data_IF_741087962564
#
_entry.id   IF_741087962564
#
_cell.length_a   1.000
_cell.length_b   1.000
_cell.length_c   1.000
_cell.angle_alpha   90.00
_cell.angle_beta   90.00
_cell.angle_gamma   90.00
#
_symmetry.space_group_name_H-M   'P 1'
#
loop_
_entity.id
_entity.type
_entity.pdbx_description
1 polymer ?
#
# COMPACT_ATOMS: atom_id res chain seq x y z
N UNK A 1 28.36 0.22 9.05
CA UNK A 1 27.02 0.02 8.60
C UNK A 1 27.21 -1.70 9.27
N UNK A 2 26.22 -1.65 9.71
CA UNK A 2 26.12 -3.41 10.05
C UNK A 2 26.05 -4.20 8.88
N UNK A 3 25.95 -5.12 8.99
CA UNK A 3 25.57 -5.81 7.85
C UNK A 3 24.60 -6.75 7.95
N UNK A 4 24.02 -6.92 8.76
CA UNK A 4 22.67 -7.93 9.56
C UNK A 4 22.53 -6.92 10.69
N UNK A 5 20.97 -6.73 10.81
CA UNK A 5 20.76 -6.30 12.45
C UNK A 5 20.69 -7.09 13.41
N UNK A 6 19.92 -8.25 12.78
CA UNK A 6 19.82 -9.99 13.74
C UNK A 6 20.96 -10.34 14.35
N UNK A 7 22.02 -10.40 13.55
CA UNK A 7 23.28 -11.42 13.49
C UNK A 7 24.54 -10.43 13.65
N UNK A 8 24.47 -10.40 14.57
CA UNK A 8 26.25 -9.34 14.88
C UNK A 8 27.24 -10.25 14.46
N UNK A 9 27.38 -11.32 14.45
CA UNK A 9 28.63 -11.72 13.60
C UNK A 9 28.75 -11.96 12.13
N UNK A 10 27.61 -11.43 11.21
CA UNK A 10 27.83 -10.77 10.05
C UNK A 10 28.66 -9.76 10.11
N UNK A 11 28.83 -8.36 11.29
CA UNK A 11 30.01 -8.44 11.28
C UNK A 11 29.61 -5.93 10.34
N UNK A 12 30.80 -6.08 10.05
CA UNK A 12 30.39 -4.75 9.39
C UNK A 12 30.65 -4.28 8.31
N UNK A 13 30.04 -3.19 7.43
CA UNK A 13 31.15 -2.33 6.08
C UNK A 13 31.36 -0.95 6.34
N UNK A 14 31.50 -0.24 5.22
CA UNK A 14 32.12 0.52 5.07
C UNK A 14 31.09 1.32 4.25
N UNK A 15 30.39 2.55 4.77
CA UNK A 15 29.76 3.27 3.42
C UNK A 15 30.19 4.22 3.41
N UNK A 16 30.42 4.58 2.47
CA UNK A 16 30.78 6.02 2.21
C UNK A 16 30.03 6.92 2.23
N UNK A 17 30.25 8.73 2.71
CA UNK A 17 29.07 9.74 2.75
C UNK A 17 29.86 10.68 1.72
N UNK A 18 29.55 11.09 0.38
CA UNK A 18 29.43 12.35 -0.09
C UNK A 18 28.93 13.36 0.00
N UNK A 19 28.99 14.59 -0.39
CA UNK A 19 28.17 16.00 -0.70
C UNK A 19 26.44 15.43 -1.43
N UNK A 20 26.39 15.02 -2.78
CA UNK A 20 25.59 14.56 -3.32
C UNK A 20 24.96 13.32 -2.66
N UNK A 21 23.73 12.49 -2.85
CA UNK A 21 23.42 11.54 -2.08
C UNK A 21 22.08 11.12 -3.40
N UNK A 22 22.13 9.69 -3.74
CA UNK A 22 20.76 9.14 -3.78
C UNK A 22 19.91 8.71 -3.22
N UNK A 23 18.74 9.09 -2.84
CA UNK A 23 17.27 8.45 -2.03
C UNK A 23 16.39 7.81 -3.50
N UNK A 24 15.33 6.75 -2.83
CA UNK A 24 14.60 6.24 -3.37
C UNK A 24 13.43 7.03 -3.71
N UNK A 25 13.05 7.60 -5.35
CA UNK A 25 12.16 8.71 -5.85
C UNK A 25 10.94 8.72 -4.33
N UNK A 26 9.85 7.27 -4.11
CA UNK A 26 9.10 7.82 -3.39
C UNK A 26 9.30 8.26 -2.22
N UNK A 27 10.69 8.35 -1.74
CA UNK A 27 10.76 8.97 -0.07
C UNK A 27 10.96 10.31 -0.33
N UNK A 28 10.36 11.45 -0.79
CA UNK A 28 10.40 12.29 -1.01
C UNK A 28 9.33 12.82 -1.49
N UNK A 29 8.29 13.23 -1.09
CA UNK A 29 7.24 14.28 -0.93
C UNK A 29 6.76 15.75 -0.64
N UNK A 30 7.14 16.52 -1.93
CA UNK A 30 7.44 17.98 -1.79
C UNK A 30 6.15 18.50 -0.63
N UNK A 31 4.62 17.77 -0.89
CA UNK A 31 3.83 18.30 -0.36
C UNK A 31 2.72 16.75 0.34
N UNK A 32 3.07 16.70 1.82
CA UNK A 32 3.06 15.32 2.28
C UNK A 32 2.05 15.15 2.93
N UNK A 33 0.82 14.22 3.48
CA UNK A 33 0.17 14.36 4.80
C UNK A 33 1.17 13.64 6.03
N UNK A 34 0.63 14.43 7.43
CA UNK A 34 1.36 14.25 8.51
C UNK A 34 1.44 12.62 8.69
N UNK A 35 1.05 11.65 7.99
CA UNK A 35 0.98 10.16 7.90
C UNK A 35 2.29 10.04 7.19
N UNK A 36 3.07 10.53 6.38
CA UNK A 36 4.47 10.57 5.63
C UNK A 36 5.32 10.67 6.40
N UNK A 37 5.93 9.40 7.17
CA UNK A 37 7.07 9.48 7.56
C UNK A 37 8.40 9.30 7.26
N UNK A 38 8.17 10.23 6.14
CA UNK A 38 9.71 10.50 4.98
C UNK A 38 10.04 11.67 4.21
N UNK A 39 11.04 12.03 3.50
CA UNK A 39 11.29 13.75 3.60
C UNK A 39 10.30 14.20 2.90
N UNK A 40 10.08 15.44 3.16
CA UNK A 40 8.97 16.60 2.71
C UNK A 40 9.84 17.58 2.76
N UNK A 41 9.70 18.37 1.92
CA UNK A 41 9.94 20.07 2.37
C UNK A 41 9.58 20.67 3.29
N UNK A 42 10.89 21.05 4.06
CA UNK A 42 10.62 21.63 5.32
C UNK A 42 10.77 20.57 6.74
N UNK A 43 10.61 19.50 6.41
CA UNK A 43 10.89 18.46 6.83
C UNK A 43 11.85 17.39 7.31
N UNK A 44 12.37 16.63 8.43
CA UNK A 44 13.54 16.31 8.80
C UNK A 44 13.32 14.73 9.03
N UNK A 45 14.22 14.38 8.52
CA UNK A 45 14.47 12.45 8.22
C UNK A 45 15.95 12.30 8.80
N UNK A 46 15.91 11.07 9.10
CA UNK A 46 17.32 10.44 9.37
C UNK A 46 18.08 9.66 8.20
N UNK A 47 19.29 9.81 7.56
CA UNK A 47 19.84 9.14 7.15
C UNK A 47 20.53 7.68 7.84
N UNK A 48 20.14 6.83 7.43
CA UNK A 48 20.42 5.28 7.87
C UNK A 48 22.01 5.40 8.14
N UNK A 49 22.08 5.23 9.33
CA UNK A 49 23.52 5.00 9.95
C UNK A 49 24.59 6.37 9.54
N UNK A 50 23.95 7.40 9.25
CA UNK A 50 24.48 9.03 8.87
C UNK A 50 23.84 10.27 9.76
N UNK A 51 23.61 11.33 8.99
CA UNK A 51 23.26 12.47 9.83
C UNK A 51 21.58 12.64 9.57
N UNK A 52 21.21 13.37 10.17
CA UNK A 52 19.50 14.30 10.21
C UNK A 52 19.79 15.45 8.85
N UNK A 53 18.83 14.82 7.97
CA UNK A 53 18.75 16.13 7.09
C UNK A 53 17.57 17.10 6.91
N UNK A 54 17.35 18.21 6.77
CA UNK A 54 16.25 18.59 6.41
C UNK A 54 15.93 19.24 4.95
N UNK A 55 14.75 19.05 4.22
CA UNK A 55 14.84 19.49 2.77
C UNK A 55 14.31 20.95 3.15
N UNK A 56 15.09 21.57 2.47
CA UNK A 56 14.93 23.32 1.91
C UNK A 56 14.23 23.82 0.61
N UNK A 57 15.26 23.27 -0.11
CA UNK A 57 14.35 23.39 -1.73
C UNK A 57 14.29 22.39 -2.15
N UNK A 58 13.46 22.52 -3.63
CA UNK A 58 13.84 21.04 -4.42
C UNK A 58 13.95 22.24 -6.26
N UNK A 59 14.87 21.79 -6.61
CA UNK A 59 14.91 22.20 -8.56
C UNK A 59 14.13 20.95 -9.56
N UNK A 60 13.19 22.04 -10.20
CA UNK A 60 12.41 21.31 -11.52
C UNK A 60 12.92 21.30 -12.81
N UNK A 61 12.88 20.27 -13.06
CA UNK A 61 13.26 20.39 -15.17
C UNK A 61 11.68 20.90 -15.51
N UNK A 62 12.19 21.21 -16.96
CA UNK A 62 10.91 21.81 -17.57
C UNK A 62 9.43 21.47 -17.77
N UNK A 63 9.46 19.68 -16.87
CA UNK A 63 8.24 18.97 -17.24
C UNK A 63 7.18 19.36 -15.42
N UNK A 64 8.38 19.97 -14.91
CA UNK A 64 8.07 19.79 -13.59
C UNK A 64 8.66 18.78 -13.22
N UNK A 65 9.17 18.08 -12.88
CA UNK A 65 9.64 17.03 -12.26
C UNK A 65 10.76 17.85 -11.36
N UNK A 66 10.84 16.79 -10.36
CA UNK A 66 12.02 17.19 -9.13
C UNK A 66 13.21 16.34 -9.72
N UNK A 67 14.61 17.20 -9.77
CA UNK A 67 15.35 16.66 -10.13
C UNK A 67 16.68 16.85 -8.78
N UNK A 68 16.59 17.44 -8.30
CA UNK A 68 17.01 17.93 -6.84
C UNK A 68 16.81 18.06 -5.53
N UNK A 69 16.89 17.79 -4.75
CA UNK A 69 16.29 18.08 -3.36
C UNK A 69 17.66 18.52 -2.25
N UNK A 70 17.59 20.03 -1.93
CA UNK A 70 18.95 20.51 -1.41
C UNK A 70 18.21 20.69 0.12
N UNK A 71 19.37 20.22 0.53
CA UNK A 71 19.46 20.12 2.70
C UNK A 71 19.87 19.82 3.18
N UNK A 72 19.83 20.73 4.25
CA UNK A 72 20.74 21.27 5.32
C UNK A 72 20.72 19.78 6.17
N UNK A 73 22.30 19.71 7.27
CA UNK A 73 22.37 18.86 7.43
C UNK A 73 22.44 19.13 8.83
N UNK A 74 22.63 17.92 10.30
CA UNK A 74 23.05 18.35 11.74
C UNK A 74 23.94 16.84 11.88
N UNK A 75 24.77 17.54 12.97
CA UNK A 75 25.74 16.66 13.15
C UNK A 75 25.59 15.92 14.28
N UNK A 76 24.58 16.73 14.65
CA UNK A 76 23.94 15.77 16.31
C UNK A 76 22.74 14.92 16.15
N UNK A 77 22.80 13.92 16.06
CA UNK A 77 21.88 12.76 15.66
C UNK A 77 21.77 12.26 17.04
N UNK A 78 21.72 12.63 17.98
CA UNK A 78 21.02 12.20 19.06
C UNK A 78 19.69 11.99 19.22
N UNK A 79 19.13 13.71 18.86
CA UNK A 79 17.53 13.54 18.88
C UNK A 79 16.85 12.63 18.02
N UNK A 80 15.67 12.68 18.32
CA UNK A 80 14.29 12.01 17.75
C UNK A 80 14.17 12.41 16.39
N UNK A 81 14.00 11.61 15.43
CA UNK A 81 12.99 12.12 14.19
C UNK A 81 12.26 10.58 13.68
N UNK A 82 11.50 11.13 13.27
CA UNK A 82 10.41 10.12 12.93
C UNK A 82 10.43 8.79 11.49
N UNK A 83 11.27 9.85 10.31
CA UNK A 83 11.80 9.01 10.16
C UNK A 83 13.06 8.42 9.61
N UNK A 84 13.49 7.46 8.75
CA UNK A 84 15.04 7.31 8.61
C UNK A 84 14.79 6.51 6.85
N UNK A 85 16.22 6.75 6.06
CA UNK A 85 15.57 7.04 4.77
C UNK A 85 16.71 5.55 4.24
N UNK A 86 16.89 5.16 3.57
CA UNK A 86 18.16 5.08 3.01
C UNK A 86 18.35 5.53 2.11
N UNK A 87 19.78 5.25 1.57
CA UNK A 87 20.81 6.84 0.67
C UNK A 87 21.72 5.74 0.18
N UNK A 88 22.65 5.98 -1.00
CA UNK A 88 23.61 5.84 -1.55
C UNK A 88 24.95 7.03 -1.81
N UNK A 89 25.78 7.31 -1.75
CA UNK A 89 26.58 8.69 -2.19
C UNK A 89 27.21 8.11 -3.81
N UNK A 90 26.56 9.20 -4.27
CA UNK A 90 26.55 9.26 -6.02
C UNK A 90 28.07 9.13 -6.09
N UNK A 91 28.94 9.70 -5.58
CA UNK A 91 30.51 9.47 -5.91
C UNK A 91 30.84 8.13 -6.08
N UNK A 92 30.07 6.98 -5.11
CA UNK A 92 30.74 6.18 -4.67
C UNK A 92 29.74 4.57 -5.10
N UNK A 93 28.39 5.09 -5.35
CA UNK A 93 27.72 4.04 -5.84
C UNK A 93 27.80 3.38 -6.82
N UNK A 94 27.81 2.11 -7.03
CA UNK A 94 27.83 0.98 -7.87
C UNK A 94 26.68 0.96 -8.81
N UNK A 95 26.60 1.49 -10.17
CA UNK A 95 25.20 1.03 -11.45
C UNK A 95 25.14 -0.50 -11.31
N UNK A 96 23.73 -0.82 -11.05
CA UNK A 96 23.48 -1.98 -11.42
C UNK A 96 21.85 -2.43 -12.27
N UNK A 97 21.38 -3.69 -12.84
CA UNK A 97 20.64 -3.58 -13.44
C UNK A 97 19.77 -4.39 -12.78
N UNK A 98 18.18 -4.26 -12.11
CA UNK A 98 17.48 -4.55 -11.42
C UNK A 98 16.25 -5.12 -11.69
N UNK A 99 16.09 -6.26 -11.68
CA UNK A 99 14.68 -7.47 -12.28
C UNK A 99 13.87 -7.49 -11.53
N UNK A 100 12.83 -7.23 -11.88
CA UNK A 100 11.32 -7.31 -10.89
C UNK A 100 10.37 -8.17 -11.60
N UNK A 101 9.72 -9.50 -11.49
CA UNK A 101 9.37 -10.16 -12.56
C UNK A 101 7.85 -10.23 -11.62
N UNK A 102 6.59 -10.56 -12.55
CA UNK A 102 5.65 -10.35 -12.81
C UNK A 102 5.04 -11.56 -13.06
N UNK A 103 3.81 -12.07 -13.00
CA UNK A 103 3.16 -13.24 -13.91
C UNK A 103 3.43 -13.46 -15.35
N UNK A 104 3.73 -14.36 -16.19
CA UNK A 104 4.05 -14.68 -17.19
C UNK A 104 2.66 -14.48 -18.07
N UNK A 105 1.43 -14.48 -17.96
CA UNK A 105 0.01 -14.61 -18.00
C UNK A 105 -1.08 -13.52 -17.55
N UNK A 106 -1.59 -12.99 -18.03
CA UNK A 106 -2.52 -12.21 -17.69
C UNK A 106 -3.84 -13.17 -16.85
N UNK A 107 -4.05 -14.38 -17.70
CA UNK A 107 -4.84 -16.00 -16.99
C UNK A 107 -4.34 -16.49 -16.34
N UNK A 108 -5.33 -16.99 -15.56
CA UNK A 108 -5.12 -18.63 -14.97
C UNK A 108 -4.54 -19.62 -15.47
N UNK A 109 -5.33 -19.58 -16.46
CA UNK A 109 -5.66 -21.05 -17.27
C UNK A 109 -5.20 -20.58 -18.64
N UNK A 110 -4.29 -20.11 -19.21
CA UNK A 110 -4.29 -19.51 -20.30
C UNK A 110 -4.39 -20.84 -21.72
N UNK A 111 -3.97 -22.12 -21.38
CA UNK A 111 -3.92 -23.16 -21.86
C UNK A 111 -5.54 -24.00 -22.15
N UNK A 112 -6.40 -23.03 -21.50
CA UNK A 112 -7.95 -23.90 -21.35
C UNK A 112 -9.03 -23.40 -22.28
N UNK A 113 -8.54 -22.16 -23.06
CA UNK A 113 -9.33 -21.48 -23.93
C UNK A 113 -9.39 -22.22 -25.54
N UNK A 114 -10.54 -23.01 -25.89
CA UNK A 114 -10.25 -23.62 -26.95
C UNK A 114 -10.49 -22.82 -28.08
N UNK A 115 -10.54 -21.41 -28.49
CA UNK A 115 -10.43 -20.61 -29.70
C UNK A 115 -9.58 -19.61 -29.20
N UNK A 116 -8.59 -19.62 -28.30
CA UNK A 116 -7.48 -18.67 -28.34
C UNK A 116 -6.29 -18.89 -28.01
N UNK A 117 -5.28 -19.23 -28.58
CA UNK A 117 -3.30 -19.32 -28.66
C UNK A 117 -3.38 -18.93 -26.53
N UNK A 118 -2.68 -19.73 -26.21
CA UNK A 118 -1.57 -19.54 -25.02
C UNK A 118 -1.16 -18.08 -24.89
N UNK A 119 -0.60 -17.99 -26.15
CA UNK A 119 0.24 -16.84 -26.14
C UNK A 119 -0.44 -15.49 -26.58
N UNK A 120 -1.52 -15.41 -26.76
CA UNK A 120 -2.59 -14.03 -26.85
C UNK A 120 -2.87 -13.70 -25.03
N UNK A 121 -2.35 -14.68 -23.79
CA UNK A 121 -2.58 -14.16 -22.82
C UNK A 121 -1.54 -13.85 -21.76
N UNK A 122 0.08 -13.96 -22.88
CA UNK A 122 0.98 -13.53 -22.14
C UNK A 122 1.23 -11.49 -21.68
N UNK A 123 1.79 -11.66 -20.81
CA UNK A 123 1.62 -10.80 -19.72
C UNK A 123 3.01 -9.76 -20.68
N UNK A 124 3.24 -8.80 -21.19
CA UNK A 124 4.49 -7.77 -21.45
C UNK A 124 5.20 -7.48 -20.60
N UNK A 125 4.37 -7.19 -19.01
CA UNK A 125 4.71 -6.33 -18.58
C UNK A 125 5.22 -7.91 -18.09
N UNK A 126 5.42 -8.46 -17.60
CA UNK A 126 6.14 -9.57 -16.83
C UNK A 126 7.69 -9.83 -15.75
N UNK A 127 8.38 -9.25 -16.87
CA UNK A 127 9.49 -8.84 -16.36
C UNK A 127 9.79 -6.78 -16.62
N UNK A 128 10.48 -6.35 -15.59
CA UNK A 128 10.50 -4.82 -15.77
C UNK A 128 11.94 -4.88 -15.35
N UNK A 129 12.87 -4.54 -16.15
CA UNK A 129 14.05 -3.89 -16.02
C UNK A 129 14.43 -2.61 -15.23
N UNK A 130 14.95 -1.94 -14.07
CA UNK A 130 15.51 -0.95 -13.57
C UNK A 130 17.35 -0.95 -13.49
N UNK A 131 17.21 0.16 -14.04
CA UNK A 131 18.58 0.61 -13.60
C UNK A 131 18.76 1.30 -11.88
N UNK A 132 19.63 1.13 -11.28
CA UNK A 132 19.49 0.96 -10.13
C UNK A 132 21.50 1.70 -9.60
N UNK A 133 21.28 2.48 -8.22
CA UNK A 133 22.62 2.64 -7.60
C UNK A 133 22.59 2.12 -6.63
N UNK A 134 23.20 1.08 -6.12
CA UNK A 134 23.74 0.07 -5.17
C UNK A 134 25.01 0.50 -4.29
N UNK A 135 25.50 0.24 -2.74
CA UNK A 135 25.99 0.68 -1.99
C UNK A 135 27.57 -0.25 -2.91
N UNK A 136 28.38 0.57 -2.36
CA UNK A 136 29.67 0.16 -2.81
C UNK A 136 30.21 -1.40 -2.52
N UNK A 137 29.79 -1.90 -1.72
CA UNK A 137 29.66 -2.81 -1.02
C UNK A 137 29.24 -4.37 -2.19
N UNK A 138 28.50 -4.21 -2.93
CA UNK A 138 28.08 -5.02 -3.43
C UNK A 138 28.72 -5.24 -4.86
N UNK A 139 29.42 -4.60 -5.14
CA UNK A 139 30.85 -4.31 -6.27
C UNK A 139 31.40 -5.79 -6.49
N UNK A 140 31.62 -6.52 -5.60
CA UNK A 140 32.76 -8.00 -5.67
C UNK A 140 31.67 -8.92 -5.37
N UNK A 141 29.80 -8.70 -5.33
CA UNK A 141 29.16 -9.86 -5.05
C UNK A 141 29.01 -10.88 -6.18
N UNK A 142 29.11 -12.11 -5.71
CA UNK A 142 29.00 -13.24 -6.49
C UNK A 142 27.64 -13.84 -6.68
N UNK A 143 27.22 -14.61 -7.79
CA UNK A 143 26.25 -15.28 -8.35
C UNK A 143 25.58 -15.75 -7.35
N UNK A 144 24.30 -16.08 -6.93
CA UNK A 144 23.14 -16.69 -5.67
C UNK A 144 23.61 -15.63 -4.72
N UNK A 145 24.46 -14.91 -4.82
CA UNK A 145 24.62 -14.26 -3.01
C UNK A 145 23.02 -13.39 -2.87
N UNK A 146 22.55 -13.22 -1.54
CA UNK A 146 21.11 -12.75 -1.55
C UNK A 146 21.56 -11.80 -0.63
N UNK A 147 20.54 -10.70 -0.49
CA UNK A 147 20.42 -9.15 -0.14
C UNK A 147 19.47 -9.13 0.06
N UNK A 148 19.00 -8.23 1.13
CA UNK A 148 17.90 -7.48 1.66
C UNK A 148 17.91 -6.09 1.32
N UNK A 149 17.62 -5.78 0.17
CA UNK A 149 17.40 -4.00 -0.15
C UNK A 149 16.22 -3.41 0.76
N UNK A 150 16.35 -2.13 1.53
CA UNK A 150 15.96 -1.88 3.12
C UNK A 150 14.61 -1.38 1.65
N UNK A 151 13.29 -2.13 2.52
CA UNK A 151 12.21 -1.67 2.45
C UNK A 151 11.64 -2.22 0.78
N UNK A 152 12.52 -2.57 0.07
CA UNK A 152 12.20 -3.14 -1.37
C UNK A 152 11.56 -4.39 -1.31
N UNK A 153 12.54 -5.37 -0.51
CA UNK A 153 12.35 -6.51 -0.56
C UNK A 153 13.95 -7.41 -0.09
N UNK A 154 13.69 -8.43 -0.78
CA UNK A 154 14.72 -9.48 -0.47
C UNK A 154 15.60 -9.82 -2.29
N UNK A 155 16.96 -10.11 -3.05
CA UNK A 155 17.26 -10.02 -4.48
C UNK A 155 18.46 -11.11 -3.70
N UNK A 156 18.70 -11.47 -5.13
CA UNK A 156 19.87 -12.26 -5.25
C UNK A 156 20.60 -11.83 -6.59
N UNK A 157 21.56 -12.10 -6.78
CA UNK A 157 22.60 -12.05 -7.85
C UNK A 157 22.36 -12.72 -9.19
N UNK A 158 21.81 -12.32 -10.20
CA UNK A 158 22.13 -13.34 -11.33
C UNK A 158 22.70 -13.61 -11.72
N UNK A 159 22.82 -14.78 -12.60
CA UNK A 159 23.84 -15.60 -13.31
C UNK A 159 24.55 -14.92 -14.42
N UNK A 160 23.83 -13.75 -15.06
CA UNK A 160 23.85 -13.20 -16.17
C UNK A 160 24.86 -11.70 -15.48
N UNK A 161 25.48 -12.15 -13.89
CA UNK A 161 25.84 -10.84 -13.45
C UNK A 161 27.42 -11.15 -13.85
N UNK A 162 28.58 -9.53 -13.89
CA UNK A 162 29.80 -9.59 -14.24
C UNK A 162 30.43 -8.62 -13.33
N UNK A 163 31.46 -8.89 -13.28
CA UNK A 163 31.88 -7.69 -12.39
C UNK A 163 31.84 -6.33 -13.04
N UNK A 164 31.45 -5.89 -14.02
CA UNK A 164 31.41 -4.47 -14.87
C UNK A 164 29.59 -4.20 -15.21
N UNK A 165 29.07 -5.45 -14.66
CA UNK A 165 27.32 -5.30 -14.88
C UNK A 165 26.80 -6.21 -14.16
N UNK A 166 26.13 -5.56 -12.77
CA UNK A 166 25.97 -6.12 -11.86
C UNK A 166 23.97 -6.44 -11.97
N UNK A 167 23.93 -7.76 -11.78
CA UNK A 167 22.25 -7.86 -12.13
C UNK A 167 21.64 -8.38 -11.02
N UNK A 168 20.60 -7.95 -10.45
CA UNK A 168 19.89 -8.75 -9.08
C UNK A 168 18.43 -8.98 -9.37
N UNK A 169 18.05 -9.97 -9.12
CA UNK A 169 16.53 -10.25 -9.41
C UNK A 169 15.72 -10.11 -8.08
N UNK A 170 14.33 -9.75 -7.90
CA UNK A 170 13.78 -9.48 -7.18
C UNK A 170 13.03 -11.00 -6.64
N UNK A 171 13.87 -11.22 -5.51
CA UNK A 171 12.71 -13.07 -4.94
C UNK A 171 11.39 -12.46 -4.34
N UNK A 172 11.29 -11.86 -3.40
CA UNK A 172 10.38 -11.62 -2.56
C UNK A 172 10.08 -10.08 -2.25
N UNK A 173 9.02 -9.61 -2.13
CA UNK A 173 8.72 -8.20 -1.38
C UNK A 173 8.30 -8.06 0.01
N UNK A 174 8.64 -7.47 0.50
CA UNK A 174 8.84 -7.10 2.21
C UNK A 174 7.03 -7.05 2.69
N UNK A 175 6.11 -6.99 1.64
CA UNK A 175 5.05 -7.56 1.81
C UNK A 175 4.22 -8.60 0.77
N UNK A 176 3.42 -9.31 1.44
CA UNK A 176 2.54 -10.25 0.10
C UNK A 176 1.79 -9.52 -0.52
N UNK A 177 1.93 -9.12 -1.64
CA UNK A 177 1.10 -8.06 -2.94
C UNK A 177 0.13 -9.12 -3.59
N UNK A 178 1.06 -10.81 -3.62
CA UNK A 178 0.16 -11.40 -4.42
C UNK A 178 -1.25 -11.43 -4.41
N UNK A 179 -1.68 -11.58 -2.83
CA UNK A 179 -2.91 -11.37 -2.50
C UNK A 179 -4.14 -10.02 -3.11
N UNK A 180 -3.23 -9.45 -3.64
CA UNK A 180 -3.62 -7.65 -3.65
C UNK A 180 -3.84 -7.41 -5.79
N UNK A 181 -3.10 -7.98 -6.33
CA UNK A 181 -3.15 -8.14 -7.52
C UNK A 181 -4.36 -8.68 -8.73
N UNK A 182 -5.23 -7.68 -8.88
CA UNK A 182 -6.46 -8.18 -9.64
C UNK A 182 -5.90 -7.19 -11.17
N UNK A 183 -6.11 -7.99 -12.57
CA UNK A 183 -5.80 -7.73 -13.28
C UNK A 183 -5.83 -6.24 -13.25
N UNK A 184 -4.79 -5.24 -13.93
CA UNK A 184 -4.83 -4.14 -14.46
C UNK A 184 -5.26 -3.97 -15.97
N UNK A 185 -6.85 -4.09 -16.40
CA UNK A 185 -7.15 -3.13 -17.80
C UNK A 185 -6.32 -2.57 -18.56
N UNK A 186 -5.39 -2.65 -19.41
CA UNK A 186 -4.55 -2.08 -20.25
C UNK A 186 -5.77 -0.71 -21.16
N UNK A 187 -5.14 0.40 -20.45
CA UNK A 187 -6.09 1.76 -20.90
C UNK A 187 -4.79 2.71 -21.37
N UNK A 188 -5.13 2.89 -23.26
CA UNK A 188 -4.05 4.17 -23.14
C UNK A 188 -4.51 5.39 -22.70
N UNK A 189 -3.89 6.21 -22.74
CA UNK A 189 -3.56 7.17 -22.50
C UNK A 189 -4.78 8.66 -22.39
N UNK A 190 -4.85 9.46 -21.95
CA UNK A 190 -5.50 10.57 -21.62
C UNK A 190 -6.88 10.54 -21.87
N UNK A 191 -7.63 11.10 -20.38
CA UNK A 191 -9.12 11.88 -20.30
C UNK A 191 -8.86 12.53 -18.29
N UNK A 192 -9.32 13.20 -18.82
CA UNK A 192 -9.59 14.35 -17.21
C UNK A 192 -10.01 13.79 -15.80
N UNK A 193 -9.14 13.32 -14.88
CA UNK A 193 -9.56 13.11 -13.52
C UNK A 193 -11.43 13.12 -13.50
N UNK A 194 -11.57 11.83 -12.88
CA UNK A 194 -12.98 11.87 -12.61
C UNK A 194 -12.96 10.76 -11.96
N UNK A 195 -13.68 10.78 -10.58
CA UNK A 195 -13.58 10.04 -9.39
C UNK A 195 -13.41 8.99 -9.00
N UNK A 196 -12.29 8.04 -8.88
CA UNK A 196 -12.26 6.53 -9.03
C UNK A 196 -12.74 5.96 -8.31
N UNK A 197 -13.75 5.00 -9.21
CA UNK A 197 -14.80 4.17 -9.01
C UNK A 197 -13.66 2.89 -8.29
N UNK A 198 -14.28 2.39 -6.51
CA UNK A 198 -13.92 1.76 -5.84
C UNK A 198 -14.61 0.55 -6.33
N UNK A 199 -13.49 -0.39 -7.03
CA UNK A 199 -13.82 -1.79 -7.74
C UNK A 199 -13.68 -3.06 -6.61
N UNK A 200 -14.11 -2.66 -5.14
CA UNK A 200 -14.25 -3.22 -3.80
C UNK A 200 -16.04 -4.00 -4.20
N UNK A 201 -16.05 -5.03 -3.62
CA UNK A 201 -17.46 -5.37 -3.42
C UNK A 201 -18.20 -4.82 -2.56
N UNK A 202 -19.48 -4.19 -2.68
CA UNK A 202 -20.31 -3.24 -1.70
C UNK A 202 -20.11 -3.77 -0.21
N UNK A 203 -20.24 -5.31 -0.07
CA UNK A 203 -20.16 -5.45 1.17
C UNK A 203 -19.26 -5.24 1.75
N UNK A 204 -17.57 -5.13 1.15
CA UNK A 204 -16.44 -4.86 1.48
C UNK A 204 -16.40 -3.25 2.13
N UNK A 205 -16.55 -2.55 0.88
CA UNK A 205 -16.89 -1.22 1.30
C UNK A 205 -17.87 -0.86 2.31
N UNK A 206 -18.74 -1.27 2.28
CA UNK A 206 -19.63 -1.05 3.58
C UNK A 206 -19.02 -1.37 4.57
N UNK A 207 -18.36 -3.02 4.86
CA UNK A 207 -17.64 -2.95 6.14
C UNK A 207 -16.35 -2.18 6.58
N UNK A 208 -15.73 -1.27 5.79
CA UNK A 208 -14.63 -0.41 5.95
C UNK A 208 -15.17 0.88 6.62
N UNK A 209 -17.09 1.27 6.72
CA UNK A 209 -17.18 2.29 6.76
C UNK A 209 -17.17 1.46 8.73
N UNK A 210 -17.74 0.23 9.06
CA UNK A 210 -17.65 0.11 10.29
C UNK A 210 -17.27 0.03 11.61
N UNK A 211 -15.62 0.28 11.46
CA UNK A 211 -14.43 0.45 11.77
C UNK A 211 -14.38 1.70 13.03
N UNK A 212 -15.39 3.30 12.22
CA UNK A 212 -15.19 4.43 12.94
C UNK A 212 -16.63 4.99 12.85
N UNK A 213 -17.44 3.86 12.23
CA UNK A 213 -18.99 5.15 12.12
C UNK A 213 -19.75 5.47 13.22
N UNK A 214 -19.84 4.90 14.03
CA UNK A 214 -19.87 5.53 15.83
C UNK A 214 -19.07 6.67 16.28
N UNK A 215 -17.86 6.87 15.78
CA UNK A 215 -17.20 8.16 16.06
C UNK A 215 -16.79 9.63 15.27
N UNK A 216 -18.16 8.84 13.93
CA UNK A 216 -17.98 10.15 13.26
C UNK A 216 -18.66 11.27 13.27
N UNK A 217 -18.26 12.99 13.43
CA UNK A 217 -18.94 13.97 13.27
C UNK A 217 -20.54 13.51 12.91
N UNK A 218 -22.01 14.17 12.98
CA UNK A 218 -23.19 14.03 12.50
C UNK A 218 -23.08 14.70 10.68
N UNK A 219 -22.04 15.47 10.70
CA UNK A 219 -22.41 15.69 9.34
C UNK A 219 -21.67 14.46 8.43
N UNK A 220 -20.84 13.69 8.77
CA UNK A 220 -19.75 12.83 8.50
C UNK A 220 -20.49 11.01 8.51
N UNK A 221 -21.40 11.49 9.73
CA UNK A 221 -22.39 10.24 9.77
C UNK A 221 -23.36 10.26 8.51
N UNK A 222 -24.19 11.56 8.17
CA UNK A 222 -25.14 11.57 7.55
C UNK A 222 -24.47 11.18 6.10
N UNK A 223 -23.23 11.44 5.35
CA UNK A 223 -22.71 10.92 4.52
C UNK A 223 -22.33 9.79 4.52
N UNK A 224 -22.09 9.47 5.32
CA UNK A 224 -21.60 8.01 5.30
C UNK A 224 -22.47 7.03 5.64
N UNK A 225 -24.20 7.21 5.92
CA UNK A 225 -25.28 6.44 5.78
C UNK A 225 -25.30 6.45 4.20
N UNK A 226 -25.73 7.67 3.84
CA UNK A 226 -25.87 7.63 2.27
C UNK A 226 -24.93 7.15 1.14
N UNK A 227 -23.80 7.13 1.67
CA UNK A 227 -23.15 5.98 0.54
C UNK A 227 -23.50 4.18 1.34
N UNK A 228 -23.25 4.27 2.10
CA UNK A 228 -23.95 2.72 2.27
C UNK A 228 -25.25 2.31 1.90
N UNK A 229 -26.21 3.41 2.20
CA UNK A 229 -27.64 3.06 1.57
C UNK A 229 -27.48 2.63 0.05
N UNK A 230 -26.83 3.64 -0.81
CA UNK A 230 -26.06 3.42 -2.35
C UNK A 230 -25.39 2.08 -2.41
N UNK A 231 -24.15 1.63 -1.93
CA UNK A 231 -23.58 0.57 -1.63
C UNK A 231 -24.49 -0.87 -1.85
N UNK A 232 -25.69 -0.59 -0.60
CA UNK A 232 -26.40 -1.60 -0.49
C UNK A 232 -27.10 -2.30 -1.34
N UNK A 233 -27.48 -1.74 -2.33
CA UNK A 233 -28.45 -1.66 -3.35
C UNK A 233 -27.76 -3.19 -4.37
N UNK A 234 -26.23 -3.63 -4.17
CA UNK A 234 -25.59 -4.09 -4.80
C UNK A 234 -25.25 -4.96 -3.95
N UNK A 235 -26.23 -5.51 -2.51
CA UNK A 235 -25.71 -6.34 -1.80
C UNK A 235 -26.66 -7.46 -1.23
N UNK A 236 -26.49 -8.70 -0.68
CA UNK A 236 -27.59 -9.84 -0.96
C UNK A 236 -27.40 -9.99 0.85
N UNK A 237 -28.38 -10.36 1.53
CA UNK A 237 -28.97 -11.23 2.69
C UNK A 237 -27.66 -12.04 3.10
N UNK A 238 -27.30 -13.14 1.77
CA UNK A 238 -25.81 -13.69 2.91
C UNK A 238 -24.40 -13.32 2.62
N UNK A 239 -24.41 -12.18 2.27
CA UNK A 239 -23.29 -10.86 2.38
C UNK A 239 -23.20 -10.61 3.82
N UNK A 240 -24.40 -10.30 4.43
CA UNK A 240 -24.81 -9.34 5.70
C UNK A 240 -25.22 -10.15 6.98
N UNK A 241 -25.66 -11.47 6.69
CA UNK A 241 -26.16 -12.65 7.44
C UNK A 241 -24.91 -12.76 8.48
N UNK A 242 -23.38 -12.74 8.29
CA UNK A 242 -22.51 -13.10 9.08
C UNK A 242 -22.04 -11.74 9.87
N UNK A 243 -22.61 -10.86 9.96
CA UNK A 243 -22.75 -9.73 10.63
C UNK A 243 -23.40 -9.25 11.72
N UNK A 244 -24.72 -10.53 11.80
CA UNK A 244 -25.43 -10.19 12.70
C UNK A 244 -24.84 -10.87 14.32
N UNK A 245 -24.05 -11.37 14.03
CA UNK A 245 -23.35 -12.15 15.47
C UNK A 245 -22.32 -11.14 15.75
N UNK A 246 -21.93 -9.92 15.22
CA UNK A 246 -21.06 -9.25 15.65
C UNK A 246 -21.11 -8.98 17.37
N UNK A 247 -20.07 -8.58 18.14
CA UNK A 247 -19.61 -8.70 19.44
C UNK A 247 -19.89 -6.58 19.41
N UNK A 248 -20.57 -6.82 21.33
CA UNK A 248 -20.64 -5.36 21.43
C UNK A 248 -19.20 -4.80 21.55
N UNK A 249 -18.60 -4.89 21.43
CA UNK A 249 -16.97 -4.23 20.57
C UNK A 249 -16.90 -3.48 19.70
N UNK A 250 -17.70 -4.04 18.71
CA UNK A 250 -17.98 -3.47 17.32
C UNK A 250 -19.32 -2.93 16.99
N UNK A 251 -19.73 -1.90 17.39
CA UNK A 251 -20.69 -1.43 17.35
C UNK A 251 -21.00 -0.64 16.18
N UNK A 252 -19.68 -0.16 15.46
CA UNK A 252 -20.06 0.35 14.22
C UNK A 252 -20.55 -0.24 13.57
N UNK A 253 -19.76 -1.71 13.34
CA UNK A 253 -20.15 -2.58 12.65
C UNK A 253 -21.93 -3.33 12.21
N UNK A 254 -22.35 -3.33 14.03
CA UNK A 254 -23.95 -3.18 14.02
C UNK A 254 -24.36 -2.05 13.36
N UNK A 255 -24.04 -0.51 13.42
CA UNK A 255 -25.07 0.42 12.93
C UNK A 255 -24.86 -0.26 11.59
N UNK A 256 -24.01 0.14 10.71
CA UNK A 256 -23.63 -0.07 9.32
C UNK A 256 -24.29 -1.56 9.08
N UNK A 257 -24.96 -2.66 9.40
CA UNK A 257 -25.67 -3.99 9.13
C UNK A 257 -26.77 -3.40 8.68
N UNK A 258 -26.92 -3.10 10.52
CA UNK A 258 -28.95 -2.26 10.61
C UNK A 258 -29.14 -1.34 9.36
N UNK A 259 -28.05 -0.87 8.70
CA UNK A 259 -28.69 0.58 7.59
C UNK A 259 -28.18 -0.42 6.60
N UNK A 260 -27.78 -1.62 6.17
CA UNK A 260 -27.85 -2.46 4.94
C UNK A 260 -28.97 -2.54 4.88
N UNK A 261 -29.21 -3.96 6.00
CA UNK A 261 -30.38 -4.41 6.04
C UNK A 261 -32.11 -3.45 6.03
N UNK A 262 -31.83 -2.36 6.63
CA UNK A 262 -33.15 -1.37 5.96
C UNK A 262 -33.09 -1.13 4.36
N UNK A 263 -32.26 -1.10 3.82
CA UNK A 263 -32.52 -0.78 2.24
C UNK A 263 -32.49 -2.49 1.78
N UNK A 264 -32.29 -3.60 2.16
CA UNK A 264 -32.66 -4.35 1.47
C UNK A 264 -34.09 -5.30 1.99
N UNK A 265 -34.44 -4.72 3.35
CA UNK A 265 -36.04 -5.15 3.77
C UNK A 265 -37.15 -3.70 2.72
N UNK A 266 -36.66 -2.68 2.33
CA UNK A 266 -37.27 -1.71 1.35
C UNK A 266 -37.31 -2.09 0.39
N UNK A 267 -36.00 -3.32 -0.46
CA UNK A 267 -36.34 -3.89 -1.60
C UNK A 267 -36.71 -5.23 -1.60
N UNK A 268 -37.55 -5.39 -0.44
CA UNK A 268 -38.65 -6.75 -0.88
C UNK A 268 -37.78 -7.89 -0.08
N UNK A 269 -36.85 -7.44 0.72
CA UNK A 269 -36.15 -8.86 1.96
C UNK A 269 -37.16 -9.20 2.90
N UNK A 270 -37.57 -10.66 2.84
CA UNK A 270 -38.61 -10.65 3.90
C UNK A 270 -38.06 -11.16 5.15
N UNK A 271 -38.50 -10.58 6.49
CA UNK A 271 -38.14 -10.62 7.85
C UNK A 271 -37.94 -12.29 7.89
N UNK A 272 -37.08 -12.89 8.33
CA UNK A 272 -36.73 -14.13 9.05
C UNK A 272 -36.54 -13.77 10.55
N UNK A 273 -36.29 -15.14 11.20
CA UNK A 273 -36.19 -15.34 12.44
C UNK A 273 -35.22 -14.76 13.06
N UNK A 274 -33.88 -14.44 12.07
CA UNK A 274 -32.44 -14.34 12.45
C UNK A 274 -32.91 -12.51 12.53
N UNK A 275 -32.92 -11.99 11.39
CA UNK A 275 -33.16 -10.72 10.98
C UNK A 275 -33.94 -10.32 12.28
N UNK A 276 -35.15 -10.94 12.83
CA UNK A 276 -35.96 -10.62 14.01
C UNK A 276 -35.28 -10.51 15.19
N UNK A 277 -34.48 -11.46 15.34
CA UNK A 277 -33.40 -11.23 16.68
C UNK A 277 -32.56 -10.55 16.83
N UNK A 278 -31.96 -10.13 15.64
CA UNK A 278 -30.90 -9.15 14.65
C UNK A 278 -31.32 -7.68 15.37
N UNK A 279 -32.23 -7.22 15.19
CA UNK A 279 -33.31 -6.32 15.70
C UNK A 279 -33.47 -5.70 16.81
N UNK A 280 -34.27 -7.29 17.31
CA UNK A 280 -34.96 -7.32 18.69
C UNK A 280 -33.87 -7.14 19.92
N UNK A 281 -32.27 -7.36 19.24
CA UNK A 281 -30.93 -7.22 20.35
C UNK A 281 -30.55 -5.90 20.08
N UNK A 282 -30.87 -4.87 18.99
CA UNK A 282 -30.27 -4.00 18.46
C UNK A 282 -31.80 -2.63 18.96
N UNK A 283 -32.28 -3.19 19.79
CA UNK A 283 -33.34 -2.33 20.05
C UNK A 283 -33.00 -2.41 21.93
N UNK A 284 -32.66 -3.24 22.38
CA UNK A 284 -32.40 -3.17 23.72
C UNK A 284 -30.54 -2.90 23.57
N UNK A 285 -29.72 -2.33 22.97
CA UNK A 285 -28.63 -1.93 22.75
C UNK A 285 -28.12 -0.68 23.51
N UNK A 286 -27.39 -0.50 24.29
CA UNK A 286 -26.63 1.22 24.88
C UNK A 286 -26.16 2.10 23.83
N UNK A 287 -26.17 1.61 22.42
CA UNK A 287 -25.62 2.38 21.44
C UNK A 287 -26.82 3.03 20.57
N UNK A 288 -27.26 4.83 21.30
CA UNK A 288 -28.48 5.62 20.29
C UNK A 288 -28.74 5.10 19.09
N UNK A 289 -27.44 5.65 18.72
CA UNK A 289 -27.29 4.86 16.39
C UNK A 289 -27.84 3.87 16.74
N UNK A 290 -27.18 2.99 16.63
CA UNK A 290 -27.66 1.30 16.33
C UNK A 290 -29.61 1.43 16.87
N UNK A 291 -29.99 2.21 18.51
CA UNK A 291 -31.14 1.96 18.27
C UNK A 291 -32.22 2.64 17.02
N UNK A 292 -31.82 3.71 17.03
CA UNK A 292 -32.20 4.78 15.74
C UNK A 292 -32.64 4.14 14.64
N UNK A 293 -31.32 3.05 14.23
CA UNK A 293 -31.31 2.54 12.56
C UNK A 293 -32.46 1.27 12.58
N UNK A 294 -32.45 0.65 14.06
CA UNK A 294 -33.38 -0.73 14.16
C UNK A 294 -34.65 -0.23 14.73
N UNK A 295 -34.96 0.76 15.38
CA UNK A 295 -36.60 1.29 15.05
C UNK A 295 -36.59 1.90 13.84
N UNK A 296 -36.11 2.20 12.90
CA UNK A 296 -36.62 2.53 11.47
C UNK A 296 -36.79 1.51 10.90
N UNK A 297 -36.56 0.22 10.89
CA UNK A 297 -36.95 -1.00 10.24
C UNK A 297 -37.53 -2.50 11.20
N UNK A 298 -37.93 -2.21 12.43
CA UNK A 298 -39.00 -2.75 13.32
C UNK A 298 -40.50 -2.68 12.61
#
# INVERSE_FOLDING_TARGET
AENNQEDESAGFRKVPFSRELYIEKEDFKEEASNKFFRLKLGGEVRLKNAYIIKAESVEKDTDGNITEIHCTYSIDTSRRVKGTLHWVSIEHAVKAEVREYDRLFNDETPDSHQDKDFMEFINPNSLKTIEAFVEPSLKDSKVGERFQFQRLGYFNVDDDSTSEHLVFNKTVGLRDTWAKVKPEETTNQNQQKQPQQNNRPAIEQIKSYGKKYDRLPEDKQAKAKADIQELAKNVSYDDIEPLFNTSVKKSGTRIITMITLGVLLKNGLEKNDAINDFIAKALDDKNALLVAEAKAIS
#
